data_IF_920027717114
#
_entry.id   IF_920027717114
#
_cell.length_a   1.000
_cell.length_b   1.000
_cell.length_c   1.000
_cell.angle_alpha   90.00
_cell.angle_beta   90.00
_cell.angle_gamma   90.00
#
_symmetry.space_group_name_H-M   'P 1'
#
loop_
_entity.id
_entity.type
_entity.pdbx_description
1 polymer ?
#
# COMPACT_ATOMS: atom_id res chain seq x y z
N UNK A 1 23.43 6.19 3.44
CA UNK A 1 23.55 6.96 2.77
C UNK A 1 23.86 6.15 1.23
N UNK A 2 22.38 5.70 0.78
CA UNK A 2 22.09 4.90 -0.77
C UNK A 2 22.64 6.26 -1.74
N UNK A 3 23.48 6.00 -2.38
CA UNK A 3 24.24 6.40 -3.61
C UNK A 3 23.43 6.41 -4.53
N UNK A 4 22.46 6.98 -5.45
CA UNK A 4 22.15 7.40 -6.34
C UNK A 4 23.04 6.53 -7.26
N UNK A 5 23.24 5.33 -7.74
CA UNK A 5 23.99 4.93 -8.93
C UNK A 5 23.51 5.89 -9.93
N UNK A 6 24.80 5.75 -10.82
CA UNK A 6 24.86 6.92 -12.14
C UNK A 6 24.06 6.66 -13.37
N UNK A 7 22.77 6.11 -12.98
CA UNK A 7 21.82 5.77 -14.43
C UNK A 7 21.93 6.64 -15.49
N UNK A 8 21.85 6.18 -16.49
CA UNK A 8 21.35 7.33 -17.16
C UNK A 8 20.44 7.80 -17.21
N UNK A 9 19.68 8.66 -17.14
CA UNK A 9 18.67 9.62 -17.12
C UNK A 9 18.30 9.94 -18.40
N UNK A 10 17.15 9.86 -18.52
CA UNK A 10 16.67 9.57 -20.15
C UNK A 10 16.22 11.55 -20.40
N UNK A 11 15.92 12.51 -19.58
CA UNK A 11 15.75 13.60 -19.72
C UNK A 11 17.05 14.66 -18.78
N UNK A 12 18.32 14.00 -18.80
CA UNK A 12 19.74 14.59 -18.23
C UNK A 12 19.30 14.64 -16.57
N UNK A 13 20.63 14.96 -15.94
CA UNK A 13 20.37 14.96 -14.68
C UNK A 13 19.64 16.26 -13.66
N UNK A 14 18.82 15.79 -12.54
CA UNK A 14 17.72 16.87 -12.11
C UNK A 14 18.30 17.99 -12.04
N UNK A 15 17.71 19.24 -12.24
CA UNK A 15 18.08 20.57 -11.98
C UNK A 15 17.63 21.14 -10.51
N UNK A 16 17.45 20.31 -9.72
CA UNK A 16 16.83 20.54 -8.33
C UNK A 16 16.78 19.28 -7.56
N UNK A 17 15.74 19.68 -6.03
CA UNK A 17 16.17 18.73 -5.27
C UNK A 17 14.75 19.16 -4.49
N UNK A 18 14.68 18.31 -3.98
CA UNK A 18 12.86 18.62 -3.17
C UNK A 18 13.14 17.47 -2.15
N UNK A 19 11.87 17.65 -0.97
CA UNK A 19 11.82 16.25 -0.17
C UNK A 19 10.53 15.45 -0.80
N UNK A 20 10.44 14.51 -1.19
CA UNK A 20 9.42 13.72 -1.10
C UNK A 20 8.64 12.42 -0.31
N UNK A 21 7.21 12.75 0.04
CA UNK A 21 6.94 12.05 0.99
C UNK A 21 7.24 12.79 2.74
N UNK A 22 7.22 13.76 2.46
CA UNK A 22 7.43 14.12 4.01
C UNK A 22 6.37 14.07 4.74
N UNK A 23 5.10 13.82 4.96
CA UNK A 23 3.94 13.18 5.40
C UNK A 23 3.51 12.39 4.86
N UNK A 24 2.32 11.30 5.30
CA UNK A 24 1.95 10.24 4.15
C UNK A 24 0.89 10.76 3.30
N UNK A 25 0.73 11.82 3.27
CA UNK A 25 -0.30 12.17 3.08
C UNK A 25 0.30 12.86 1.43
N UNK A 26 1.26 12.89 1.71
CA UNK A 26 2.17 13.43 0.34
C UNK A 26 2.24 12.32 -0.84
N UNK A 27 1.83 11.24 0.21
CA UNK A 27 2.00 9.74 -1.02
C UNK A 27 0.60 8.92 -0.83
N UNK A 28 -0.42 9.31 -1.81
CA UNK A 28 -1.07 8.45 -1.56
C UNK A 28 -1.41 7.28 -2.80
N UNK A 29 -2.35 6.38 -2.49
CA UNK A 29 -1.85 5.10 -3.52
C UNK A 29 -3.47 5.02 -3.40
N UNK A 30 -4.17 4.74 -4.35
CA UNK A 30 -5.17 3.81 -4.31
C UNK A 30 -5.39 3.02 -5.86
N UNK A 31 -5.82 1.87 -4.99
CA UNK A 31 -5.53 0.38 -5.64
C UNK A 31 -6.85 0.49 -6.63
N UNK A 32 -6.36 -0.29 -7.93
CA UNK A 32 -7.76 -0.17 -8.87
C UNK A 32 -7.28 -1.78 -9.23
N UNK A 33 -7.83 -2.52 -8.95
CA UNK A 33 -8.40 -3.93 -9.42
C UNK A 33 -9.24 -4.11 -10.63
N UNK A 34 -8.99 -5.00 -11.30
CA UNK A 34 -9.56 -4.70 -12.71
C UNK A 34 -10.42 -5.68 -12.81
N UNK A 35 -11.36 -6.10 -11.68
CA UNK A 35 -12.86 -6.65 -11.49
C UNK A 35 -13.18 -5.76 -10.26
N UNK A 36 -14.49 -6.54 -9.94
CA UNK A 36 -15.57 -5.80 -9.52
C UNK A 36 -15.75 -7.24 -8.11
N UNK A 37 -16.45 -6.95 -6.99
CA UNK A 37 -16.69 -8.13 -6.25
C UNK A 37 -17.84 -9.24 -6.62
N UNK A 38 -17.90 -9.86 -7.06
CA UNK A 38 -19.04 -11.11 -7.25
C UNK A 38 -20.45 -10.63 -6.26
N UNK A 39 -19.94 -10.24 -4.96
CA UNK A 39 -21.37 -10.32 -4.12
C UNK A 39 -21.61 -11.59 -3.82
N UNK A 40 -21.43 -12.89 -3.85
CA UNK A 40 -20.96 -14.06 -3.44
C UNK A 40 -19.95 -15.07 -3.40
N UNK A 41 -20.12 -16.10 -2.52
CA UNK A 41 -19.10 -16.88 -2.24
C UNK A 41 -18.66 -17.07 -0.76
N UNK A 42 -17.45 -17.47 -0.69
CA UNK A 42 -17.03 -17.54 0.64
C UNK A 42 -15.79 -16.58 1.33
N UNK A 43 -16.17 -15.58 0.24
CA UNK A 43 -14.52 -14.43 0.91
C UNK A 43 -15.62 -12.93 0.62
N UNK A 44 -15.36 -12.21 1.29
CA UNK A 44 -15.45 -10.86 1.77
C UNK A 44 -14.49 -10.15 1.45
N UNK A 45 -14.52 -9.40 0.07
CA UNK A 45 -13.94 -8.04 -0.58
C UNK A 45 -14.10 -6.99 0.40
N UNK A 46 -12.68 -6.49 1.16
CA UNK A 46 -12.64 -5.09 1.97
C UNK A 46 -12.20 -4.16 1.15
N UNK A 47 -12.62 -2.73 0.65
CA UNK A 47 -11.47 -1.83 0.55
C UNK A 47 -11.54 -1.10 2.00
N UNK A 48 -10.34 -0.66 2.70
CA UNK A 48 -9.33 -0.63 3.42
C UNK A 48 -8.88 0.66 3.11
N UNK A 49 -8.54 1.67 3.83
CA UNK A 49 -7.45 2.65 3.76
C UNK A 49 -6.95 2.75 4.98
N UNK A 50 -5.36 2.61 4.61
CA UNK A 50 -4.86 3.10 5.86
C UNK A 50 -3.60 3.80 6.06
N UNK A 51 -3.09 4.32 7.08
CA UNK A 51 -2.25 5.16 6.95
C UNK A 51 -0.82 5.23 7.83
N UNK A 52 0.37 5.23 7.77
CA UNK A 52 1.30 4.68 8.47
C UNK A 52 1.35 3.30 8.63
N UNK A 53 0.91 2.14 8.70
CA UNK A 53 0.81 1.27 9.09
C UNK A 53 1.32 0.02 7.62
N UNK A 54 1.61 -1.48 8.19
CA UNK A 54 2.24 -2.28 6.99
C UNK A 54 0.72 -3.14 6.71
N UNK A 55 0.67 -3.55 5.73
CA UNK A 55 -0.30 -4.34 5.10
C UNK A 55 -0.58 -5.37 5.83
N UNK A 56 0.28 -6.58 6.53
CA UNK A 56 0.08 -7.30 7.21
C UNK A 56 -0.34 -7.23 8.86
N UNK A 57 0.27 -6.08 9.36
CA UNK A 57 -0.65 -5.41 10.38
C UNK A 57 -2.16 -5.64 10.69
N UNK A 58 -2.34 -4.70 9.54
CA UNK A 58 -3.65 -4.41 9.16
C UNK A 58 -4.73 -5.20 8.95
N UNK A 59 -4.37 -6.83 8.56
CA UNK A 59 -4.49 -8.34 8.22
C UNK A 59 -4.60 -8.57 9.75
N UNK A 60 -4.07 -8.73 10.24
CA UNK A 60 -3.76 -9.38 11.88
C UNK A 60 -5.55 -8.37 12.66
N UNK A 61 -5.31 -7.01 12.45
CA UNK A 61 -6.27 -6.15 12.96
C UNK A 61 -7.44 -6.74 12.57
N UNK A 62 -7.81 -7.41 11.57
CA UNK A 62 -9.33 -7.47 10.70
C UNK A 62 -9.42 -9.10 11.29
N UNK A 63 -8.29 -9.68 11.65
CA UNK A 63 -7.91 -10.94 12.12
C UNK A 63 -8.75 -11.35 13.26
N UNK A 64 -8.44 -10.37 14.24
CA UNK A 64 -8.98 -10.62 15.65
C UNK A 64 -10.51 -9.67 15.55
N UNK A 65 -10.24 -8.87 15.18
CA UNK A 65 -11.51 -8.50 15.48
C UNK A 65 -12.72 -9.32 14.55
N UNK A 66 -12.87 -9.75 13.57
CA UNK A 66 -13.71 -11.19 13.04
C UNK A 66 -13.45 -12.64 13.96
N UNK A 67 -12.73 -13.08 14.56
CA UNK A 67 -12.43 -13.94 15.57
C UNK A 67 -11.66 -14.82 14.44
N UNK A 68 -10.60 -14.89 13.68
CA UNK A 68 -10.58 -15.90 12.56
C UNK A 68 -9.04 -15.99 12.12
N UNK A 69 -8.28 -16.60 11.88
CA UNK A 69 -6.94 -17.05 11.70
C UNK A 69 -6.52 -15.95 10.52
N UNK A 70 -5.36 -15.32 11.14
CA UNK A 70 -4.48 -14.53 10.40
C UNK A 70 -4.29 -14.74 8.63
N UNK A 71 -4.34 -16.21 8.92
CA UNK A 71 -3.96 -16.79 7.63
C UNK A 71 -5.03 -16.99 6.56
N UNK A 72 -6.31 -16.52 6.76
CA UNK A 72 -7.15 -16.44 5.93
C UNK A 72 -7.55 -14.75 5.75
N UNK A 73 -7.39 -14.44 5.90
CA UNK A 73 -7.04 -12.90 5.61
C UNK A 73 -6.25 -12.65 4.49
N UNK A 74 -6.64 -12.59 3.03
CA UNK A 74 -5.29 -12.05 2.08
C UNK A 74 -5.50 -10.54 1.49
N UNK A 75 -4.54 -10.61 0.99
CA UNK A 75 -4.86 -9.36 0.19
C UNK A 75 -3.43 -9.15 -1.35
N UNK A 76 -3.87 -8.37 -2.00
CA UNK A 76 -3.35 -8.33 -3.46
C UNK A 76 -2.27 -7.58 -3.75
N UNK A 77 -1.13 -7.45 -2.42
CA UNK A 77 0.66 -7.41 -2.11
C UNK A 77 0.50 -6.23 -1.01
N UNK A 78 1.61 -6.33 -0.55
CA UNK A 78 2.11 -5.46 0.30
C UNK A 78 2.16 -3.53 -0.24
N UNK A 79 1.51 -2.61 0.68
CA UNK A 79 1.45 -1.83 0.31
C UNK A 79 2.42 -0.43 1.19
N UNK A 80 2.87 0.61 0.72
CA UNK A 80 3.83 1.35 1.72
C UNK A 80 3.36 1.74 2.74
N UNK A 81 4.40 1.36 3.93
CA UNK A 81 4.06 2.03 5.52
C UNK A 81 3.83 2.85 5.32
N UNK A 82 4.92 4.29 4.82
CA UNK A 82 4.67 5.87 5.01
C UNK A 82 3.86 6.20 3.48
N UNK A 83 2.78 5.93 3.87
CA UNK A 83 1.85 6.56 2.56
C UNK A 83 0.45 6.23 3.47
N UNK A 84 -0.37 6.99 2.43
CA UNK A 84 -2.23 6.63 2.47
C UNK A 84 -2.31 5.52 1.39
N UNK A 85 -2.82 4.64 1.94
CA UNK A 85 -3.42 3.72 0.71
C UNK A 85 -4.45 3.49 1.65
N UNK A 86 -4.77 3.05 -0.32
CA UNK A 86 -6.86 2.59 0.12
C UNK A 86 -6.37 1.17 -1.01
#
# INVERSE_FOLDING_TARGET
MLSMQDWNCALGKPLAQAVIRATPEDFQVDEVLGFEPDGVGEHTLLKIRKRNQNTAHVARLIADLVGIRERDVGYCGLKDRHAVTV
#
